data_IF_806290301245
#
_entry.id   IF_806290301245
#
_cell.length_a   1.000
_cell.length_b   1.000
_cell.length_c   1.000
_cell.angle_alpha   90.00
_cell.angle_beta   90.00
_cell.angle_gamma   90.00
#
_symmetry.space_group_name_H-M   'P 1'
#
loop_
_entity.id
_entity.type
_entity.pdbx_description
1 polymer ?
#
# COMPACT_ATOMS: atom_id res chain seq x y z
N UNK A 1 -11.16 -10.43 -19.34
CA UNK A 1 -11.00 -9.00 -18.24
C UNK A 1 -11.60 -8.84 -17.47
N UNK A 2 -11.46 -9.22 -16.56
CA UNK A 2 -12.77 -8.82 -15.52
C UNK A 2 -12.39 -8.28 -14.38
N UNK A 3 -13.44 -7.03 -13.85
CA UNK A 3 -13.62 -5.85 -13.33
C UNK A 3 -13.92 -5.93 -12.08
N UNK A 4 -13.06 -6.01 -10.88
CA UNK A 4 -13.76 -5.86 -9.44
C UNK A 4 -13.56 -4.71 -8.62
N UNK A 5 -14.55 -3.68 -8.44
CA UNK A 5 -14.60 -3.00 -7.43
C UNK A 5 -14.74 -2.72 -5.97
N UNK A 6 -14.36 -2.22 -5.03
CA UNK A 6 -13.56 -2.28 -3.86
C UNK A 6 -14.20 -0.81 -3.49
N UNK A 7 -14.80 -0.90 -2.26
CA UNK A 7 -15.40 0.34 -1.55
C UNK A 7 -14.32 0.36 0.21
N UNK A 8 -13.89 1.26 0.25
CA UNK A 8 -13.09 1.84 1.70
C UNK A 8 -13.33 2.96 2.05
N UNK A 9 -12.58 3.55 3.19
CA UNK A 9 -12.52 4.60 3.64
C UNK A 9 -10.88 5.52 3.14
N UNK A 10 -10.75 6.49 3.33
CA UNK A 10 -9.38 7.33 3.00
C UNK A 10 -9.07 7.66 3.82
N UNK A 11 -7.99 6.65 4.56
CA UNK A 11 -6.89 7.47 5.26
C UNK A 11 -5.96 8.05 5.23
N UNK A 12 -5.34 8.12 3.78
CA UNK A 12 -4.52 9.37 3.24
C UNK A 12 -5.33 9.21 2.22
N UNK A 13 -4.92 10.60 1.34
CA UNK A 13 -6.59 10.92 0.16
C UNK A 13 -5.15 11.05 -0.79
N UNK A 14 -5.55 10.71 -2.25
CA UNK A 14 -4.85 11.15 -3.39
C UNK A 14 -5.58 10.22 -4.66
N UNK A 15 -5.14 10.27 -6.05
CA UNK A 15 -5.13 9.13 -7.08
C UNK A 15 -3.72 8.74 -6.97
N UNK A 16 -3.88 6.74 -7.46
CA UNK A 16 -2.60 6.30 -7.77
C UNK A 16 -2.93 5.08 -8.52
N UNK A 17 -2.21 4.47 -9.61
CA UNK A 17 -2.37 3.32 -9.99
C UNK A 17 -1.22 2.74 -10.26
N UNK A 18 -1.41 1.47 -10.46
CA UNK A 18 -0.18 0.69 -10.41
C UNK A 18 -0.05 -1.13 -10.58
N UNK A 19 0.59 -1.49 -10.65
CA UNK A 19 0.52 -3.38 -10.53
C UNK A 19 0.45 -3.76 -9.16
N UNK A 20 -0.53 -4.40 -8.22
CA UNK A 20 -0.61 -4.84 -7.27
C UNK A 20 0.31 -5.83 -6.94
N UNK A 21 0.62 -5.54 -5.31
CA UNK A 21 1.78 -6.34 -4.74
C UNK A 21 1.13 -6.50 -3.79
N UNK A 22 0.59 -8.26 -3.30
CA UNK A 22 0.15 -8.16 -2.20
C UNK A 22 0.75 -9.26 -1.16
N UNK A 23 0.73 -8.85 0.12
CA UNK A 23 2.01 -9.52 0.95
C UNK A 23 0.85 -9.64 2.53
N UNK A 24 0.48 -11.63 2.56
CA UNK A 24 -0.05 -11.73 3.46
C UNK A 24 0.30 -11.82 4.71
N UNK A 25 1.02 -11.24 5.14
CA UNK A 25 1.94 -11.07 6.63
C UNK A 25 1.99 -9.77 6.60
N UNK A 26 2.04 -9.49 8.18
CA UNK A 26 1.76 -7.81 8.71
C UNK A 26 3.81 -7.40 8.19
N UNK A 27 3.54 -5.90 7.84
CA UNK A 27 4.88 -5.63 7.35
C UNK A 27 5.00 -4.19 7.61
N UNK A 28 6.06 -3.45 7.93
CA UNK A 28 6.38 -2.21 8.59
C UNK A 28 7.17 -1.76 7.25
N UNK A 29 7.28 -0.14 7.33
CA UNK A 29 8.13 0.02 5.74
C UNK A 29 9.36 0.98 6.36
N UNK A 30 9.79 0.41 7.83
CA UNK A 30 11.47 0.38 8.05
C UNK A 30 12.28 0.02 7.31
N UNK A 31 13.67 0.79 7.12
CA UNK A 31 14.91 0.18 6.24
C UNK A 31 15.19 -1.34 6.20
N UNK A 32 14.95 -2.02 7.64
CA UNK A 32 15.34 -3.39 7.69
C UNK A 32 13.98 -3.91 6.86
N UNK A 33 12.89 -3.73 6.99
CA UNK A 33 11.58 -4.55 6.14
C UNK A 33 11.34 -4.03 4.85
N UNK A 34 11.41 -2.65 3.77
CA UNK A 34 11.89 -2.21 2.64
C UNK A 34 13.01 -1.37 2.79
N UNK A 35 13.96 -1.56 1.54
CA UNK A 35 15.01 -0.55 1.85
C UNK A 35 14.93 0.48 0.83
N UNK A 36 15.03 1.50 1.76
CA UNK A 36 15.06 2.98 1.45
C UNK A 36 15.58 3.59 0.22
N UNK A 37 16.94 2.90 -0.46
CA UNK A 37 17.47 3.29 -1.56
C UNK A 37 17.01 2.34 -2.72
N UNK A 38 16.47 0.94 -2.85
CA UNK A 38 15.90 0.19 -3.95
C UNK A 38 14.52 -0.34 -3.96
N UNK A 39 13.96 -0.08 -2.64
CA UNK A 39 12.52 0.14 -2.59
C UNK A 39 12.07 -1.57 -2.06
N UNK A 40 12.97 -2.54 -2.31
CA UNK A 40 13.36 -3.84 -1.73
C UNK A 40 12.64 -4.56 -0.73
N UNK A 41 11.58 -5.51 -0.93
CA UNK A 41 11.04 -6.12 0.44
C UNK A 41 12.22 -7.04 0.91
N UNK A 42 13.05 -6.91 2.28
CA UNK A 42 13.40 -7.70 3.15
C UNK A 42 12.56 -8.25 4.16
N UNK A 43 11.69 -8.07 4.22
CA UNK A 43 11.02 -8.74 5.73
C UNK A 43 10.79 -10.31 5.86
N UNK A 44 11.74 -11.23 6.34
CA UNK A 44 11.53 -12.31 6.66
C UNK A 44 10.11 -12.61 6.45
N UNK A 45 9.95 -13.80 5.68
CA UNK A 45 8.80 -14.68 5.82
C UNK A 45 7.58 -13.75 5.31
N UNK A 46 8.06 -12.63 4.88
CA UNK A 46 6.62 -11.95 3.79
C UNK A 46 6.83 -12.58 2.28
N UNK A 47 5.80 -12.68 1.63
CA UNK A 47 4.93 -12.86 0.70
C UNK A 47 5.44 -12.27 -0.93
N UNK A 48 5.96 -11.33 -0.07
CA UNK A 48 6.78 -10.18 -1.26
C UNK A 48 8.14 -10.37 -1.05
N UNK A 49 9.04 -11.01 -0.32
CA UNK A 49 10.35 -10.87 -0.30
C UNK A 49 10.89 -11.06 -1.06
N UNK A 50 12.02 -10.06 -1.61
CA UNK A 50 12.81 -9.58 -2.86
C UNK A 50 11.97 -8.87 -3.94
N UNK A 51 10.95 -8.17 -3.83
CA UNK A 51 9.97 -7.98 -4.61
C UNK A 51 10.59 -6.50 -4.49
N UNK A 52 9.93 -5.27 -5.62
CA UNK A 52 10.38 -4.15 -5.45
C UNK A 52 8.84 -3.32 -5.49
N UNK A 53 8.73 -2.46 -4.53
CA UNK A 53 7.21 -1.27 -4.38
C UNK A 53 7.16 -0.70 -5.18
N UNK A 54 8.52 -0.15 -5.46
CA UNK A 54 8.78 1.30 -6.09
C UNK A 54 7.62 1.32 -7.04
N UNK A 55 6.53 2.17 -7.18
CA UNK A 55 5.27 2.32 -8.24
C UNK A 55 4.33 1.55 -8.09
N UNK A 56 4.58 0.76 -7.08
CA UNK A 56 3.23 -0.60 -6.98
C UNK A 56 2.35 -0.39 -6.07
N UNK A 57 1.26 -0.86 -6.46
CA UNK A 57 -0.08 -0.83 -5.00
C UNK A 57 0.15 -1.79 -3.98
N UNK A 58 0.85 -1.26 -2.95
CA UNK A 58 1.14 -2.10 -1.69
C UNK A 58 -0.33 -3.18 -1.30
N UNK A 59 -0.34 -3.77 -0.91
CA UNK A 59 -1.98 -4.58 -0.45
C UNK A 59 -1.29 -5.06 0.87
N UNK A 60 -1.69 -5.24 2.22
CA UNK A 60 -1.27 -6.32 3.18
C UNK A 60 -2.42 -5.80 4.54
N UNK A 61 -2.16 -6.55 5.19
CA UNK A 61 -3.38 -7.01 6.58
C UNK A 61 -2.96 -5.58 7.33
N UNK A 62 -1.79 -5.66 7.58
CA UNK A 62 -1.66 -4.29 8.63
C UNK A 62 -0.22 -4.18 8.78
N UNK A 63 0.26 -2.80 9.51
CA UNK A 63 2.04 -2.55 10.11
C UNK A 63 1.95 -3.38 11.09
N UNK A 64 3.07 -4.33 10.92
CA UNK A 64 4.41 -4.26 11.94
C UNK A 64 5.40 -3.19 12.19
N UNK A 65 5.41 -2.95 12.76
CA UNK A 65 6.49 -1.48 13.12
C UNK A 65 6.44 -0.68 14.34
N UNK A 66 7.40 0.92 14.12
CA UNK A 66 7.34 1.47 15.05
C UNK A 66 7.78 2.75 14.12
N UNK A 67 7.60 3.74 14.91
CA UNK A 67 7.54 5.59 14.37
C UNK A 67 8.74 5.63 13.38
N UNK A 68 9.61 4.52 13.16
CA UNK A 68 10.42 4.82 12.20
C UNK A 68 10.16 4.47 10.48
N UNK A 69 8.79 3.52 10.92
CA UNK A 69 8.30 3.12 9.44
C UNK A 69 7.88 4.60 8.92
N UNK A 70 7.22 5.02 9.55
CA UNK A 70 6.31 6.40 9.11
C UNK A 70 7.69 7.15 8.09
N UNK A 71 8.90 7.51 8.71
CA UNK A 71 9.62 8.58 8.27
C UNK A 71 10.40 7.73 7.39
N UNK A 72 10.95 6.23 7.23
CA UNK A 72 11.05 5.87 6.42
C UNK A 72 10.16 5.48 4.77
N UNK A 73 8.74 5.48 4.94
CA UNK A 73 8.09 5.73 3.98
C UNK A 73 7.83 6.99 3.39
N UNK A 74 8.15 8.25 4.11
CA UNK A 74 7.95 9.46 3.52
C UNK A 74 9.21 9.67 2.39
N UNK A 75 10.47 9.42 3.23
CA UNK A 75 11.90 9.18 2.93
C UNK A 75 11.68 8.59 1.60
N UNK A 76 11.19 7.14 1.80
CA UNK A 76 10.77 6.61 -0.28
C UNK A 76 9.83 7.37 -1.02
N UNK A 77 9.12 7.83 -0.35
CA UNK A 77 7.95 8.34 -1.59
C UNK A 77 8.54 9.48 -1.97
N UNK A 78 9.23 10.46 -0.79
CA UNK A 78 9.03 11.96 -1.38
C UNK A 78 10.86 12.72 -1.63
N UNK A 79 12.06 11.71 -1.08
CA UNK A 79 13.46 11.69 -1.12
C UNK A 79 13.89 10.67 -2.26
N UNK A 80 14.34 9.44 -1.63
CA UNK A 80 14.79 8.61 -2.71
C UNK A 80 13.78 7.80 -3.74
N UNK A 81 12.77 8.13 -3.97
CA UNK A 81 11.49 7.79 -4.96
C UNK A 81 11.31 6.58 -5.26
N UNK A 82 11.55 5.61 -4.27
CA UNK A 82 11.64 4.00 -4.71
C UNK A 82 10.30 3.55 -3.20
N UNK A 83 9.95 4.53 -3.13
CA UNK A 83 8.19 4.07 -2.46
C UNK A 83 7.17 3.89 -3.20
N UNK A 84 6.23 3.12 -2.65
CA UNK A 84 5.28 2.59 -3.01
C UNK A 84 3.97 3.48 -3.96
N UNK A 85 2.93 3.73 -5.04
CA UNK A 85 2.51 4.57 -5.44
C UNK A 85 1.36 4.81 -4.74
N UNK A 86 1.03 3.66 -3.67
CA UNK A 86 -0.56 3.88 -2.99
C UNK A 86 -0.73 2.33 -1.94
N UNK A 87 -1.43 2.92 -1.01
CA UNK A 87 -1.31 1.50 -0.03
C UNK A 87 -2.96 0.86 0.04
N UNK A 88 -3.14 -0.32 0.14
CA UNK A 88 -3.96 -0.89 0.53
C UNK A 88 -4.09 -1.90 1.73
N UNK A 89 -5.03 -1.72 2.63
CA UNK A 89 -4.72 -2.13 4.34
C UNK A 89 -5.87 -3.37 4.41
N UNK A 90 -6.23 -3.76 5.15
CA UNK A 90 -7.69 -4.01 6.10
C UNK A 90 -7.80 -3.30 7.29
N UNK A 91 -6.31 -3.23 7.88
CA UNK A 91 -6.64 -1.87 8.67
C UNK A 91 -5.49 -0.95 8.86
N UNK A 92 -5.66 0.11 8.37
CA UNK A 92 -4.27 0.91 7.94
C UNK A 92 -3.77 1.29 9.91
N UNK A 93 -2.70 1.08 10.35
CA UNK A 93 -2.14 1.50 11.32
C UNK A 93 -1.89 3.09 11.53
N UNK A 94 -2.28 3.74 12.91
CA UNK A 94 -2.05 5.10 12.75
C UNK A 94 -0.47 5.85 12.29
N UNK A 95 0.66 4.90 12.72
CA UNK A 95 2.39 4.46 12.40
C UNK A 95 2.27 5.28 10.92
N UNK A 96 1.43 4.34 10.14
CA UNK A 96 1.72 4.33 8.60
C UNK A 96 0.89 5.48 7.82
N UNK A 97 -0.19 5.82 8.40
CA UNK A 97 -1.27 6.82 7.50
C UNK A 97 -0.82 7.95 8.24
N UNK A 98 0.72 8.38 8.53
CA UNK A 98 1.37 9.55 8.97
C UNK A 98 2.62 9.45 8.03
N UNK A 99 2.95 8.50 7.57
CA UNK A 99 3.81 7.66 6.14
C UNK A 99 3.54 8.14 5.24
N UNK A 100 2.16 7.78 5.02
CA UNK A 100 1.55 7.76 3.98
C UNK A 100 1.00 9.19 3.20
N UNK A 101 0.74 9.62 4.53
CA UNK A 101 -0.08 11.65 4.02
C UNK A 101 1.56 12.25 4.05
N UNK A 102 2.35 12.51 4.50
CA UNK A 102 3.27 12.89 4.75
C UNK A 102 4.58 12.48 2.94
N UNK A 103 4.04 11.26 2.65
CA UNK A 103 4.73 10.68 1.18
C UNK A 103 3.74 10.88 0.30
N UNK A 104 2.74 11.63 0.38
CA UNK A 104 1.79 12.40 -0.75
C UNK A 104 1.09 10.99 -1.28
N UNK A 105 0.88 9.68 -0.68
CA UNK A 105 0.86 8.91 -1.91
C UNK A 105 -1.12 8.45 -1.04
N UNK A 106 -2.15 7.71 -1.21
CA UNK A 106 -3.16 7.46 -0.87
C UNK A 106 -3.27 5.96 -0.30
N UNK A 107 -3.99 5.94 0.95
CA UNK A 107 -4.20 4.52 1.79
C UNK A 107 -5.61 4.57 1.97
N UNK A 108 -6.16 3.32 1.84
CA UNK A 108 -6.96 2.93 1.96
C UNK A 108 -7.48 1.96 2.91
N UNK A 109 -8.46 2.05 4.27
CA UNK A 109 -8.93 0.31 4.83
C UNK A 109 -10.44 0.38 4.77
N UNK A 110 -10.39 -0.53 5.77
CA UNK A 110 -12.18 -0.48 6.19
C UNK A 110 -12.89 -0.72 4.64
N UNK A 111 -12.79 -2.13 3.93
CA UNK A 111 -13.02 -2.18 2.77
C UNK A 111 -14.50 -3.32 2.78
N UNK A 112 -15.23 -3.17 2.03
CA UNK A 112 -16.30 -4.14 1.61
C UNK A 112 -16.49 -5.62 1.76
N UNK A 113 -15.03 -6.06 1.29
CA UNK A 113 -14.76 -7.43 1.26
C UNK A 113 -12.78 -6.97 1.35
N UNK A 114 -13.03 -8.05 2.41
CA UNK A 114 -11.01 -8.68 2.77
C UNK A 114 -10.15 -8.64 1.07
N UNK A 115 -9.21 -6.95 1.26
CA UNK A 115 -8.85 -6.67 0.11
C UNK A 115 -7.65 -7.67 0.04
N UNK A 116 -6.96 -8.16 0.78
CA UNK A 116 -5.77 -9.08 0.91
C UNK A 116 -6.31 -10.58 0.05
N UNK A 117 -7.45 -11.14 0.66
CA UNK A 117 -8.48 -12.39 -0.29
C UNK A 117 -8.53 -11.83 -1.74
N UNK A 118 -9.14 -10.53 -2.11
CA UNK A 118 -9.92 -9.96 -3.25
C UNK A 118 -8.62 -9.91 -4.20
N UNK A 119 -7.64 -8.92 -3.95
CA UNK A 119 -6.45 -8.64 -5.04
C UNK A 119 -5.87 -9.40 -4.72
N UNK A 120 -5.16 -9.94 -6.40
CA UNK A 120 -4.01 -10.78 -6.08
C UNK A 120 -2.28 -9.96 -6.89
N UNK A 121 -1.32 -9.87 -6.66
CA UNK A 121 -0.24 -9.73 -7.06
C UNK A 121 -0.40 -10.04 -8.41
N UNK A 122 0.37 -8.87 -9.56
CA UNK A 122 -0.29 -8.63 -10.68
C UNK A 122 -1.25 -8.07 -11.34
N UNK A 123 -2.17 -7.69 -10.35
CA UNK A 123 -3.78 -7.41 -11.33
C UNK A 123 -3.28 -5.75 -11.25
N UNK A 124 -3.60 -5.02 -12.44
CA UNK A 124 -3.73 -4.02 -12.08
C UNK A 124 -4.29 -3.03 -10.93
N UNK A 125 -4.20 -2.05 -10.14
CA UNK A 125 -4.59 -1.60 -9.11
C UNK A 125 -5.21 0.05 -9.58
N UNK A 126 -6.11 0.74 -9.35
CA UNK A 126 -6.65 2.08 -9.32
C UNK A 126 -7.39 2.63 -7.96
N UNK A 127 -6.21 3.51 -7.37
CA UNK A 127 -7.27 4.48 -5.86
C UNK A 127 -7.73 5.43 -6.14
N UNK A 128 -8.72 5.78 -6.22
CA UNK A 128 -9.45 7.00 -5.97
C UNK A 128 -10.00 7.15 -4.46
N UNK A 129 -9.32 8.09 -4.01
CA UNK A 129 -9.31 8.41 -2.57
C UNK A 129 -9.48 9.99 -1.91
N UNK A 130 -10.98 10.65 -2.24
CA UNK A 130 -10.94 11.99 -2.21
C UNK A 130 -10.36 12.72 -1.25
N UNK A 131 -11.37 12.31 -0.36
CA UNK A 131 -10.81 13.11 1.05
C UNK A 131 -10.13 12.03 2.13
N UNK A 132 -9.61 12.99 3.52
CA UNK A 132 -9.53 11.19 4.34
C UNK A 132 -10.63 11.62 5.39
N UNK A 133 -11.40 10.32 5.65
CA UNK A 133 -12.25 9.78 6.66
C UNK A 133 -13.68 9.49 5.50
N UNK A 134 -13.44 10.12 4.34
CA UNK A 134 -14.66 9.56 3.56
C UNK A 134 -14.49 8.79 2.58
N UNK A 135 -15.72 7.95 1.57
CA UNK A 135 -15.57 6.87 1.05
C UNK A 135 -14.35 6.68 -0.40
N UNK A 136 -13.47 5.98 -0.67
CA UNK A 136 -12.68 5.71 -1.45
C UNK A 136 -13.20 4.61 -2.28
N UNK A 137 -12.61 4.54 -3.75
CA UNK A 137 -12.72 3.64 -4.56
C UNK A 137 -11.45 2.99 -5.38
N UNK A 138 -11.59 2.07 -4.95
CA UNK A 138 -10.61 1.00 -5.60
C UNK A 138 -11.32 -0.40 -6.76
N UNK A 139 -10.26 0.34 -7.99
CA UNK A 139 -10.78 -0.46 -9.21
C UNK A 139 -9.85 -1.30 -9.60
N UNK A 140 -10.07 -2.59 -9.89
CA UNK A 140 -9.53 -3.62 -9.88
C UNK A 140 -9.39 -4.64 -11.18
N UNK A 141 -8.46 -4.23 -12.31
CA UNK A 141 -8.83 -4.80 -13.51
C UNK A 141 -7.39 -6.25 -13.57
N UNK A 142 -8.13 -7.26 -13.89
CA UNK A 142 -7.62 -8.38 -13.77
C UNK A 142 -7.04 -9.26 -15.27
N UNK A 143 -6.20 -9.62 -16.25
CA UNK A 143 -5.85 -9.68 -17.19
C UNK A 143 -6.40 -11.76 -16.94
N UNK A 144 -6.88 -12.50 -17.82
CA UNK A 144 -7.79 -13.64 -17.30
C UNK A 144 -6.67 -14.57 -18.05
#
# INVERSE_FOLDING_TARGET
METIVLTGIARSKGKAAGEALVNRQRIGWAFNHVGNEDGMVMAPGADTQGQIVTGKIFVYPTTAGSTSGAFSLYYKCKVSHHGPAGLICQQVHYIDINGAIAGEIPAVDTFDKDPVATIKTGDWVEIDAPEVGEKATVTITRKG
#
